data_IF_631347480670
#
_entry.id   IF_631347480670
#
_cell.length_a   1.000
_cell.length_b   1.000
_cell.length_c   1.000
_cell.angle_alpha   90.00
_cell.angle_beta   90.00
_cell.angle_gamma   90.00
#
_symmetry.space_group_name_H-M   'P 1'
#
loop_
_entity.id
_entity.type
_entity.pdbx_description
1 polymer ?
#
# COMPACT_ATOMS: atom_id res chain seq x y z
N UNK A 1 4.18 16.79 8.35
CA UNK A 1 3.93 16.49 9.36
C UNK A 1 3.70 17.88 9.91
N UNK A 2 1.95 18.36 10.70
CA UNK A 2 1.24 19.62 11.17
C UNK A 2 0.89 19.52 12.06
N UNK A 3 0.53 20.24 12.57
CA UNK A 3 -0.21 20.32 14.06
C UNK A 3 -0.88 21.15 14.41
N UNK A 4 -1.58 21.11 15.56
CA UNK A 4 -2.69 21.98 15.86
C UNK A 4 -3.97 22.24 15.00
N UNK A 5 -5.18 22.57 15.58
CA UNK A 5 -6.30 22.14 14.99
C UNK A 5 -6.34 23.09 13.49
N UNK A 6 -6.05 24.75 13.58
CA UNK A 6 -6.55 25.39 12.61
C UNK A 6 -5.26 25.07 11.32
N UNK A 7 -3.69 24.58 10.99
CA UNK A 7 -3.07 24.30 10.32
C UNK A 7 -3.67 22.63 10.09
N UNK A 8 -4.06 21.83 10.31
CA UNK A 8 -4.51 20.82 9.68
C UNK A 8 -6.17 20.76 9.27
N UNK A 9 -6.56 22.22 9.74
CA UNK A 9 -7.78 22.41 8.88
C UNK A 9 -7.66 22.99 7.56
N UNK A 10 -6.69 23.90 7.59
CA UNK A 10 -6.02 24.23 6.04
C UNK A 10 -5.52 23.30 5.61
N UNK A 11 -4.60 22.25 5.81
CA UNK A 11 -4.31 21.33 4.94
C UNK A 11 -5.63 20.64 4.26
N UNK A 12 -6.75 20.26 5.18
CA UNK A 12 -7.86 19.32 4.11
C UNK A 12 -8.59 20.87 3.85
N UNK A 13 -8.40 21.93 3.80
CA UNK A 13 -9.26 22.73 2.60
C UNK A 13 -8.43 23.03 1.54
N UNK A 14 -7.15 22.85 1.55
CA UNK A 14 -6.61 22.89 0.31
C UNK A 14 -6.36 21.91 -0.42
N UNK A 15 -7.10 20.77 -0.08
CA UNK A 15 -7.29 19.40 -0.73
C UNK A 15 -6.06 18.35 -0.33
N UNK A 16 -5.12 18.46 0.34
CA UNK A 16 -4.12 17.87 0.67
C UNK A 16 -4.52 16.35 1.43
N UNK A 17 -4.38 15.28 0.69
CA UNK A 17 -4.17 14.32 1.67
C UNK A 17 -3.83 13.80 2.74
N UNK A 18 -4.06 13.55 3.82
CA UNK A 18 -3.88 13.16 5.53
C UNK A 18 -3.54 11.79 5.14
N UNK A 19 -2.33 11.48 5.69
CA UNK A 19 -1.69 10.10 5.98
C UNK A 19 -1.92 9.19 6.93
N UNK A 20 -2.41 10.20 8.29
CA UNK A 20 -2.30 9.67 9.97
C UNK A 20 -2.78 10.83 10.28
N UNK A 21 -3.84 10.83 11.08
CA UNK A 21 -4.04 11.42 12.32
C UNK A 21 -4.35 11.30 13.67
N UNK A 22 -3.15 11.73 14.96
CA UNK A 22 -3.12 11.63 16.20
C UNK A 22 -4.13 12.30 16.85
N UNK A 23 -5.06 12.06 17.47
CA UNK A 23 -5.53 13.01 18.51
C UNK A 23 -5.52 12.68 20.14
N UNK A 24 -5.50 13.47 21.11
CA UNK A 24 -5.70 13.50 22.83
C UNK A 24 -6.67 12.90 22.85
N UNK A 25 -6.51 11.83 23.47
CA UNK A 25 -7.45 10.90 24.32
C UNK A 25 -7.95 11.62 25.38
N UNK A 26 -9.52 11.15 25.22
CA UNK A 26 -10.30 12.46 26.56
C UNK A 26 -10.61 14.01 26.12
N UNK A 27 -9.98 14.61 25.25
CA UNK A 27 -10.20 15.59 24.28
C UNK A 27 -11.70 15.82 23.79
N UNK A 28 -12.27 17.09 24.48
CA UNK A 28 -13.20 17.20 23.69
C UNK A 28 -13.30 18.47 23.18
N UNK A 29 -13.21 18.99 21.62
CA UNK A 29 -13.49 19.70 20.88
C UNK A 29 -14.45 19.15 19.33
N UNK A 30 -15.22 20.62 19.35
CA UNK A 30 -16.02 20.67 17.79
C UNK A 30 -15.00 20.35 16.62
N UNK A 31 -13.80 21.12 16.84
CA UNK A 31 -13.19 21.28 15.27
C UNK A 31 -12.13 20.12 15.58
N UNK A 32 -12.27 19.46 16.55
CA UNK A 32 -11.37 18.13 16.09
C UNK A 32 -12.51 16.68 15.84
N UNK A 33 -13.26 17.26 16.13
CA UNK A 33 -14.38 16.40 16.09
C UNK A 33 -14.93 16.26 14.43
N UNK A 34 -14.99 17.45 14.02
CA UNK A 34 -14.94 17.69 12.54
C UNK A 34 -13.95 17.15 11.81
N UNK A 35 -12.58 17.05 12.18
CA UNK A 35 -11.35 16.92 11.33
C UNK A 35 -11.38 15.37 11.49
N UNK A 36 -11.75 14.84 12.85
CA UNK A 36 -12.05 13.41 13.13
C UNK A 36 -13.00 12.76 11.88
N UNK A 37 -14.22 12.84 12.25
CA UNK A 37 -14.94 12.60 10.81
C UNK A 37 -14.80 13.13 9.76
N UNK A 38 -14.09 13.90 9.19
CA UNK A 38 -13.28 14.52 7.93
C UNK A 38 -12.20 12.65 7.59
N UNK A 39 -11.64 12.64 8.48
CA UNK A 39 -10.72 11.71 8.16
C UNK A 39 -11.58 10.41 8.02
N UNK A 40 -12.60 9.88 8.91
CA UNK A 40 -13.00 9.11 8.89
C UNK A 40 -13.54 8.52 7.53
N UNK A 41 -14.43 9.48 6.89
CA UNK A 41 -15.27 9.53 5.73
C UNK A 41 -14.22 9.46 4.25
N UNK A 42 -12.61 9.66 4.66
CA UNK A 42 -11.62 9.39 3.70
C UNK A 42 -10.68 8.68 3.84
N UNK A 43 -11.10 7.59 4.47
CA UNK A 43 -10.45 6.32 5.28
C UNK A 43 -8.78 6.64 5.87
N UNK A 44 -9.04 7.79 6.24
CA UNK A 44 -7.81 8.27 7.14
C UNK A 44 -7.37 7.69 8.47
N UNK A 45 -6.23 7.09 8.95
CA UNK A 45 -6.43 6.60 10.11
C UNK A 45 -6.50 7.26 11.13
N UNK A 46 -6.97 7.16 12.14
CA UNK A 46 -7.13 8.25 13.31
C UNK A 46 -6.99 7.28 14.17
N UNK A 47 -6.01 7.98 15.21
CA UNK A 47 -5.56 7.01 16.62
C UNK A 47 -5.52 8.06 18.03
N UNK A 48 -6.34 8.00 18.70
CA UNK A 48 -6.42 8.49 19.81
C UNK A 48 -5.18 7.90 21.13
N UNK A 49 -4.43 9.07 21.24
CA UNK A 49 -3.27 8.52 21.85
C UNK A 49 -3.11 9.30 23.16
N UNK A 50 -2.45 9.19 24.53
CA UNK A 50 -1.92 9.98 25.14
C UNK A 50 -1.32 10.83 24.83
N UNK A 51 -1.24 12.12 25.77
CA UNK A 51 -0.51 13.63 25.25
C UNK A 51 0.55 13.51 25.29
N UNK A 52 1.40 12.77 25.75
CA UNK A 52 2.82 12.30 26.05
C UNK A 52 3.22 12.05 24.87
N UNK A 53 2.42 11.00 23.77
CA UNK A 53 3.03 10.52 22.61
C UNK A 53 3.03 12.02 22.08
N UNK A 54 2.08 12.73 21.56
CA UNK A 54 1.46 13.75 20.58
C UNK A 54 3.26 14.75 21.28
N UNK A 55 3.54 15.10 22.45
CA UNK A 55 4.73 15.44 22.59
C UNK A 55 6.09 15.28 22.43
N UNK A 56 6.23 13.72 22.29
CA UNK A 56 7.07 13.21 21.40
C UNK A 56 7.12 13.68 20.45
N UNK A 57 6.12 13.44 18.83
CA UNK A 57 6.22 13.92 18.00
C UNK A 57 6.73 15.35 17.94
N UNK A 58 6.38 16.76 18.69
CA UNK A 58 6.45 17.82 18.53
C UNK A 58 6.35 18.70 19.79
N UNK A 59 7.26 19.59 20.03
CA UNK A 59 7.74 19.96 21.58
C UNK A 59 6.69 21.74 21.27
N UNK A 60 6.33 21.92 19.89
CA UNK A 60 5.33 22.99 19.81
C UNK A 60 3.53 22.46 20.25
N UNK A 61 3.22 23.83 20.31
CA UNK A 61 1.86 23.76 20.60
C UNK A 61 0.87 23.16 19.50
N UNK A 62 0.30 21.94 20.03
CA UNK A 62 0.01 20.97 19.03
C UNK A 62 -1.45 20.96 19.33
N UNK A 63 -2.18 21.71 20.25
CA UNK A 63 -3.61 21.79 20.43
C UNK A 63 -4.51 20.43 20.54
N UNK A 64 -3.63 19.39 21.15
CA UNK A 64 -4.26 17.87 21.29
C UNK A 64 -4.24 17.28 19.72
N UNK A 65 -3.31 17.84 18.97
CA UNK A 65 -3.84 17.07 17.17
C UNK A 65 -2.54 17.20 16.52
N UNK A 66 -1.64 15.82 15.84
CA UNK A 66 -0.90 16.19 14.81
C UNK A 66 -1.05 15.19 13.74
N UNK A 67 -1.00 15.81 12.63
CA UNK A 67 -1.38 15.36 11.23
C UNK A 67 -0.21 14.73 10.47
N UNK A 68 0.07 13.77 10.23
CA UNK A 68 0.86 13.82 8.48
C UNK A 68 0.11 13.61 7.35
N UNK A 69 0.58 14.68 6.19
CA UNK A 69 -0.02 15.15 5.27
C UNK A 69 0.71 13.82 4.34
N UNK A 70 0.06 13.43 3.35
CA UNK A 70 0.90 12.31 2.28
C UNK A 70 1.40 13.03 1.50
N UNK A 71 2.61 12.62 1.19
CA UNK A 71 3.13 13.43 -0.21
C UNK A 71 2.89 13.16 -1.42
N UNK A 72 1.57 12.18 -1.89
CA UNK A 72 1.13 11.28 -3.20
C UNK A 72 -0.25 11.59 -2.75
N UNK A 73 -1.31 12.26 -4.00
CA UNK A 73 -2.43 11.37 -3.91
C UNK A 73 -2.27 9.99 -4.05
N UNK A 74 -3.83 9.44 -3.13
CA UNK A 74 -4.08 8.19 -3.43
C UNK A 74 -4.68 7.65 -4.65
N UNK A 75 -4.73 6.97 -5.25
CA UNK A 75 -5.69 6.28 -6.81
C UNK A 75 -6.76 5.28 -6.47
N UNK A 76 -8.17 5.58 -6.75
CA UNK A 76 -8.88 4.34 -6.61
C UNK A 76 -8.50 3.04 -7.89
N UNK A 77 -8.26 1.89 -7.22
CA UNK A 77 -8.02 1.19 -8.00
C UNK A 77 -9.22 0.41 -9.28
N UNK A 78 -10.67 0.95 -8.66
CA UNK A 78 -11.38 0.74 -9.75
C UNK A 78 -11.63 1.55 -10.94
N UNK A 79 -10.67 3.27 -10.81
CA UNK A 79 -10.38 3.73 -11.81
C UNK A 79 -9.18 3.46 -12.67
N UNK A 80 -8.28 2.61 -12.16
CA UNK A 80 -6.81 1.77 -12.48
C UNK A 80 -7.24 1.18 -13.70
N UNK A 81 -7.83 0.41 -13.03
CA UNK A 81 -7.61 -1.15 -13.82
C UNK A 81 -8.39 -0.74 -15.49
N UNK A 82 -9.71 -0.32 -15.47
CA UNK A 82 -10.37 0.33 -16.33
C UNK A 82 -9.16 1.07 -17.17
N UNK A 83 -8.64 2.09 -16.74
CA UNK A 83 -8.17 3.44 -17.95
C UNK A 83 -6.61 2.44 -18.55
N UNK A 84 -6.36 1.38 -17.63
CA UNK A 84 -5.15 0.61 -18.21
C UNK A 84 -5.50 -0.32 -19.64
N UNK A 85 -6.92 -1.02 -19.82
CA UNK A 85 -7.75 -1.30 -20.74
C UNK A 85 -7.96 -0.76 -21.56
N UNK A 86 -8.23 0.76 -21.69
CA UNK A 86 -8.67 1.71 -22.34
C UNK A 86 -7.90 2.20 -23.03
N UNK A 87 -6.44 2.11 -22.62
CA UNK A 87 -5.19 2.40 -23.07
C UNK A 87 -4.59 0.87 -24.10
N UNK A 88 -5.53 0.04 -24.00
CA UNK A 88 -5.29 -1.26 -24.87
C UNK A 88 -4.24 -2.19 -24.31
N UNK A 89 -3.86 -1.75 -22.83
CA UNK A 89 -2.60 -2.39 -22.12
C UNK A 89 -3.45 -3.44 -21.48
N UNK A 90 -2.27 -4.52 -20.90
CA UNK A 90 -2.71 -5.48 -19.84
C UNK A 90 -2.24 -5.17 -18.26
N UNK A 91 -3.84 -4.86 -17.14
CA UNK A 91 -3.12 -4.71 -15.88
C UNK A 91 -2.30 -4.90 -15.27
N UNK A 92 -1.38 -4.98 -14.77
CA UNK A 92 -0.60 -5.28 -14.15
C UNK A 92 -0.42 -4.84 -12.88
N UNK A 93 -0.98 -5.37 -11.74
CA UNK A 93 -1.33 -4.58 -10.22
C UNK A 93 -0.26 -5.56 -9.21
N UNK A 94 0.00 -4.66 -7.74
CA UNK A 94 0.90 -5.62 -6.66
C UNK A 94 0.08 -5.40 -5.72
N UNK A 95 -0.62 -6.47 -4.88
CA UNK A 95 -1.24 -6.12 -3.56
C UNK A 95 -0.04 -6.48 -2.08
N UNK A 96 -0.35 -5.39 -1.27
CA UNK A 96 0.90 -5.54 -0.45
C UNK A 96 0.01 -6.13 0.70
N UNK A 97 -0.10 -6.91 1.53
CA UNK A 97 -0.45 -7.11 2.68
C UNK A 97 0.32 -7.04 3.72
N UNK A 98 0.11 -6.31 4.44
CA UNK A 98 0.80 -6.00 5.77
C UNK A 98 2.51 -5.19 6.09
N UNK A 99 2.77 -4.93 4.77
CA UNK A 99 4.22 -4.37 4.59
C UNK A 99 4.15 -3.23 4.70
N UNK A 100 5.10 -3.17 6.27
CA UNK A 100 5.00 -1.86 7.22
C UNK A 100 6.37 -1.12 7.48
N UNK A 101 7.20 -1.40 6.39
CA UNK A 101 8.54 -0.94 6.99
C UNK A 101 8.81 -0.07 5.65
N UNK A 102 9.29 1.39 6.27
CA UNK A 102 8.96 2.08 5.22
C UNK A 102 10.20 1.84 3.94
N UNK A 103 10.92 1.35 4.09
CA UNK A 103 11.82 1.20 3.13
C UNK A 103 11.66 0.35 2.12
N UNK A 104 11.29 -1.09 2.70
CA UNK A 104 10.95 -2.02 1.97
C UNK A 104 10.01 -1.23 0.87
N UNK A 105 8.65 -0.77 1.51
CA UNK A 105 7.71 0.01 0.74
C UNK A 105 8.00 0.88 -0.16
N UNK A 106 8.91 1.75 -0.29
CA UNK A 106 9.73 2.31 -1.12
C UNK A 106 11.06 1.74 -2.24
N UNK A 107 11.18 0.69 -1.49
CA UNK A 107 12.22 0.00 -2.70
C UNK A 107 10.95 -0.48 -3.61
N UNK A 108 9.72 -1.66 -3.01
CA UNK A 108 8.87 -1.82 -3.87
C UNK A 108 8.55 -1.50 -4.70
N UNK A 109 7.75 -0.09 -4.56
CA UNK A 109 7.30 0.71 -5.49
C UNK A 109 8.51 1.44 -5.94
N UNK A 110 9.58 1.63 -5.94
CA UNK A 110 11.07 1.82 -7.28
C UNK A 110 10.80 0.74 -8.12
N UNK A 111 10.94 -0.55 -7.57
CA UNK A 111 10.84 -1.76 -9.00
C UNK A 111 9.53 -2.18 -9.60
N UNK A 112 8.34 -2.12 -9.05
CA UNK A 112 6.88 -1.87 -9.48
C UNK A 112 7.27 -0.87 -10.53
N UNK A 113 7.63 0.57 -10.73
CA UNK A 113 7.43 1.40 -10.86
C UNK A 113 8.54 1.25 -12.31
N UNK A 114 9.49 0.91 -12.25
CA UNK A 114 10.91 0.28 -13.22
C UNK A 114 9.86 -1.22 -13.99
N UNK A 115 9.31 -2.01 -13.12
CA UNK A 115 8.69 -3.20 -13.66
C UNK A 115 7.18 -2.79 -14.74
N UNK A 116 7.10 -1.60 -14.83
CA UNK A 116 6.35 -1.27 -15.55
C UNK A 116 4.75 -1.72 -14.70
N UNK A 117 4.47 -2.08 -13.32
CA UNK A 117 2.95 -2.34 -12.73
C UNK A 117 2.13 -0.97 -12.94
N UNK A 118 1.07 -0.82 -12.71
CA UNK A 118 0.32 0.09 -13.00
C UNK A 118 -0.71 0.89 -11.84
N UNK A 119 -0.19 -0.26 -10.68
CA UNK A 119 -0.91 0.41 -9.42
C UNK A 119 0.13 -0.56 -8.38
N UNK A 120 -0.18 0.33 -7.41
CA UNK A 120 0.38 -0.64 -6.06
C UNK A 120 -1.08 -0.71 -4.70
N UNK A 121 -1.33 -1.39 -4.56
CA UNK A 121 -2.92 -1.78 -3.67
C UNK A 121 -2.02 -1.91 -2.27
N UNK A 122 -2.04 -1.48 -1.37
CA UNK A 122 -1.92 -1.12 -0.37
C UNK A 122 -3.37 -1.18 0.87
N UNK A 123 -3.41 -1.40 2.33
CA UNK A 123 -4.74 -1.67 3.20
C UNK A 123 -4.57 -0.08 4.05
N UNK A 124 -5.25 0.16 4.11
CA UNK A 124 -5.76 1.34 4.63
C UNK A 124 -5.53 1.27 6.19
N UNK A 125 -4.68 0.05 6.91
CA UNK A 125 -4.29 -0.37 8.34
C UNK A 125 -3.29 -1.23 7.93
N UNK A 126 -2.10 -0.69 8.61
CA UNK A 126 -1.30 -1.97 8.73
C UNK A 126 -0.02 -2.06 7.59
N UNK A 127 -0.50 -0.72 6.84
CA UNK A 127 0.81 -0.61 5.57
C UNK A 127 1.84 0.96 6.06
N UNK A 128 2.77 0.56 5.63
CA UNK A 128 4.01 1.46 5.49
C UNK A 128 3.41 3.02 5.55
N UNK A 129 4.16 3.73 6.22
CA UNK A 129 3.58 5.00 6.00
C UNK A 129 4.34 5.81 4.82
N UNK A 130 3.54 6.42 4.24
CA UNK A 130 3.70 7.29 2.78
C UNK A 130 4.70 8.36 3.25
N UNK A 131 5.70 8.79 3.76
CA UNK A 131 6.88 9.80 4.12
C UNK A 131 7.26 10.36 3.62
N UNK A 132 8.32 11.18 3.81
CA UNK A 132 9.68 11.52 3.14
C UNK A 132 11.26 10.29 2.93
N UNK A 133 10.98 9.39 3.89
CA UNK A 133 11.98 8.28 3.77
C UNK A 133 11.54 7.02 2.95
N UNK A 134 10.25 7.00 2.80
CA UNK A 134 9.32 6.52 1.61
C UNK A 134 9.78 7.23 -0.11
N UNK A 135 9.63 8.44 0.12
CA UNK A 135 10.39 8.90 -0.97
C UNK A 135 11.34 8.96 -1.32
N UNK A 136 11.94 9.25 -0.61
CA UNK A 136 13.64 9.17 -1.13
C UNK A 136 14.08 7.72 -1.18
N UNK A 137 13.53 6.40 -0.94
CA UNK A 137 14.01 5.12 -0.94
C UNK A 137 13.65 4.59 -2.44
N UNK A 138 12.38 5.54 -2.27
CA UNK A 138 11.59 4.63 -4.06
C UNK A 138 12.13 5.66 -5.02
N UNK A 139 13.22 6.39 -4.88
CA UNK A 139 13.79 7.36 -5.81
C UNK A 139 13.18 7.97 -6.66
N UNK A 140 12.06 8.70 -6.04
CA UNK A 140 11.22 9.29 -6.57
C UNK A 140 9.82 8.54 -7.78
N UNK A 141 9.88 7.25 -7.20
CA UNK A 141 9.23 6.63 -8.59
C UNK A 141 7.49 6.44 -7.52
N UNK A 142 7.31 7.00 -6.47
CA UNK A 142 6.26 7.18 -5.77
C UNK A 142 5.47 8.29 -6.19
N UNK A 143 5.58 9.13 -6.65
CA UNK A 143 5.28 9.88 -7.66
C UNK A 143 4.95 10.00 -8.61
N UNK A 144 4.96 8.61 -9.04
CA UNK A 144 4.87 8.45 -10.58
C UNK A 144 3.53 7.10 -10.82
N UNK A 145 4.33 6.29 -9.82
CA UNK A 145 2.92 4.96 -9.94
C UNK A 145 1.92 5.53 -9.37
N UNK A 146 0.76 4.69 -9.16
CA UNK A 146 -0.34 5.08 -8.52
C UNK A 146 -0.51 3.73 -7.35
N UNK A 147 -0.31 4.66 -6.29
CA UNK A 147 -1.02 3.87 -5.10
C UNK A 147 -2.51 3.84 -4.58
N UNK A 148 -3.13 2.35 -4.66
CA UNK A 148 -4.43 2.76 -4.20
C UNK A 148 -4.66 1.96 -2.94
N UNK A 149 -5.20 2.48 -1.64
CA UNK A 149 -5.11 2.65 -0.36
C UNK A 149 -6.68 1.87 -0.01
N UNK A 150 -7.15 0.41 0.05
CA UNK A 150 -8.43 0.07 0.38
C UNK A 150 -8.66 -0.03 1.89
N UNK A 151 -10.20 -0.17 2.13
CA UNK A 151 -10.35 -0.75 3.44
C UNK A 151 -10.68 -2.41 3.61
N UNK A 152 -10.58 -3.03 2.23
CA UNK A 152 -10.66 -4.22 2.62
C UNK A 152 -10.16 -4.89 1.57
N UNK A 153 -9.13 -5.55 1.51
CA UNK A 153 -8.52 -6.11 0.68
C UNK A 153 -9.16 -7.40 -0.18
N UNK A 154 -10.09 -8.25 0.71
CA UNK A 154 -11.03 -9.11 0.11
C UNK A 154 -11.54 -8.60 -1.14
N UNK A 155 -12.27 -7.76 -0.92
CA UNK A 155 -13.54 -6.28 -2.24
C UNK A 155 -12.42 -6.27 -3.19
N UNK A 156 -11.17 -6.03 -2.81
CA UNK A 156 -10.57 -5.75 -4.31
C UNK A 156 -9.81 -7.15 -4.72
N UNK A 157 -9.23 -8.24 -3.93
CA UNK A 157 -9.30 -9.24 -4.89
C UNK A 157 -10.66 -10.06 -5.63
N UNK A 158 -12.51 -9.94 -5.33
CA UNK A 158 -12.89 -10.28 -5.86
C UNK A 158 -13.13 -9.10 -6.82
N UNK A 159 -12.92 -8.01 -6.66
CA UNK A 159 -13.22 -6.99 -8.17
C UNK A 159 -11.67 -7.15 -9.16
N UNK A 160 -10.67 -7.25 -8.71
CA UNK A 160 -9.43 -7.23 -9.76
C UNK A 160 -9.87 -8.81 -10.97
N UNK A 161 -10.72 -9.92 -9.64
CA UNK A 161 -11.06 -11.39 -10.63
C UNK A 161 -11.93 -10.95 -11.20
N UNK A 162 -13.19 -10.31 -11.16
CA UNK A 162 -14.38 -10.16 -12.00
C UNK A 162 -13.71 -8.92 -13.15
N UNK A 163 -12.54 -8.42 -13.03
CA UNK A 163 -12.46 -7.38 -14.18
C UNK A 163 -11.24 -8.29 -14.81
N UNK A 164 -10.93 -9.63 -14.74
CA UNK A 164 -9.94 -10.33 -15.77
C UNK A 164 -8.73 -10.47 -15.30
N UNK A 165 -8.16 -9.80 -14.29
CA UNK A 165 -6.76 -10.40 -13.94
C UNK A 165 -6.91 -11.14 -12.82
N UNK A 166 -6.15 -12.52 -13.10
CA UNK A 166 -5.81 -13.51 -12.66
C UNK A 166 -4.79 -13.04 -11.01
N UNK A 167 -5.36 -13.43 -10.06
CA UNK A 167 -4.55 -13.06 -8.57
C UNK A 167 -4.10 -13.65 -8.29
N UNK A 168 -2.84 -13.56 -8.12
CA UNK A 168 -1.63 -14.92 -7.56
C UNK A 168 -0.90 -14.23 -6.27
N UNK A 169 -1.26 -14.98 -5.38
CA UNK A 169 -0.23 -15.05 -3.50
C UNK A 169 1.17 -15.70 -4.31
N UNK A 170 2.09 -15.00 -3.71
CA UNK A 170 3.23 -15.30 -3.53
C UNK A 170 3.63 -15.78 -2.04
N UNK A 171 4.14 -17.05 -1.97
CA UNK A 171 4.41 -17.65 -0.29
C UNK A 171 5.00 -18.96 -0.54
N UNK A 172 5.60 -18.83 0.64
CA UNK A 172 6.41 -20.24 1.24
C UNK A 172 5.34 -21.85 0.77
N UNK A 173 4.18 -21.42 1.27
CA UNK A 173 3.40 -22.94 0.37
C UNK A 173 2.73 -22.90 -0.92
N UNK A 174 3.38 -21.90 -1.78
CA UNK A 174 3.55 -22.11 -3.35
C UNK A 174 3.77 -23.71 -3.35
N UNK A 175 2.87 -24.69 -4.30
CA UNK A 175 2.89 -25.55 -5.31
C UNK A 175 3.77 -25.52 -5.94
N UNK A 176 3.81 -24.82 -7.16
CA UNK A 176 4.25 -24.18 -8.48
C UNK A 176 4.98 -23.21 -8.42
N UNK A 177 6.67 -23.24 -9.02
CA UNK A 177 7.65 -22.89 -8.98
C UNK A 177 6.85 -21.23 -9.56
N UNK A 178 7.40 -20.23 -9.24
CA UNK A 178 7.04 -18.87 -10.34
C UNK A 178 7.63 -19.06 -12.32
N UNK A 179 8.94 -20.29 -12.03
CA UNK A 179 9.38 -20.32 -13.47
C UNK A 179 8.02 -21.22 -14.32
N UNK A 180 7.41 -21.96 -13.73
CA UNK A 180 6.07 -23.01 -14.24
C UNK A 180 5.14 -22.26 -14.49
N UNK A 181 4.79 -20.66 -14.16
CA UNK A 181 3.49 -20.41 -14.38
C UNK A 181 3.24 -19.50 -15.37
N UNK A 182 2.31 -19.35 -16.14
CA UNK A 182 1.84 -18.10 -17.25
C UNK A 182 1.89 -17.17 -16.60
N UNK A 183 2.67 -15.89 -16.60
CA UNK A 183 2.11 -14.66 -15.77
C UNK A 183 2.01 -13.52 -17.20
N UNK A 184 1.49 -14.23 -18.46
CA UNK A 184 1.44 -13.29 -19.50
C UNK A 184 0.29 -12.11 -19.82
N UNK A 185 -0.62 -13.00 -19.19
CA UNK A 185 -2.07 -12.04 -19.07
C UNK A 185 -2.04 -10.95 -18.41
N UNK A 186 -3.47 -10.43 -18.20
CA UNK A 186 -3.27 -9.43 -17.01
C UNK A 186 -3.76 -9.73 -15.95
N UNK A 187 -2.92 -9.42 -14.24
CA UNK A 187 -2.31 -9.76 -13.67
C UNK A 187 -2.34 -9.05 -12.34
N UNK A 188 -2.41 -9.11 -10.93
CA UNK A 188 -2.29 -9.14 -9.35
C UNK A 188 -1.46 -9.69 -8.69
N UNK A 189 -0.48 -9.76 -8.32
CA UNK A 189 0.68 -10.67 -7.80
C UNK A 189 0.08 -9.84 -6.52
N UNK A 190 0.21 -10.69 -5.32
CA UNK A 190 0.31 -10.39 -3.85
C UNK A 190 1.45 -10.49 -2.92
N UNK A 191 1.99 -10.12 -1.96
CA UNK A 191 2.85 -10.31 -1.26
C UNK A 191 3.06 -9.96 0.02
N UNK A 192 3.02 -10.84 1.11
CA UNK A 192 2.96 -10.66 2.22
C UNK A 192 3.85 -9.61 3.20
N UNK A 193 3.45 -9.77 4.34
CA UNK A 193 4.75 -9.03 5.54
C UNK A 193 6.05 -10.45 5.80
N UNK A 194 7.03 -9.21 6.06
CA UNK A 194 8.31 -10.19 6.42
C UNK A 194 8.01 -11.09 7.83
N UNK A 195 7.14 -11.26 8.51
CA UNK A 195 6.74 -11.61 9.63
C UNK A 195 5.75 -12.93 9.53
N UNK A 196 4.28 -12.80 9.12
CA UNK A 196 3.33 -13.58 8.86
C UNK A 196 2.99 -13.75 7.39
N UNK A 197 3.85 -13.33 6.64
CA UNK A 197 3.20 -13.69 5.08
C UNK A 197 2.30 -12.82 4.63
N UNK A 198 1.58 -13.81 3.65
CA UNK A 198 0.03 -13.29 3.68
C UNK A 198 -0.82 -13.70 4.20
N UNK A 199 -2.54 -13.43 4.83
CA UNK A 199 -3.04 -13.37 5.78
C UNK A 199 -3.82 -15.11 5.06
N UNK A 200 -4.06 -15.60 5.94
CA UNK A 200 -5.03 -16.78 4.87
C UNK A 200 -6.04 -16.52 4.36
N UNK A 201 -6.86 -15.85 5.52
CA UNK A 201 -8.02 -14.95 4.56
C UNK A 201 -7.94 -14.42 3.47
N UNK A 202 -6.75 -13.55 2.84
CA UNK A 202 -6.57 -13.49 1.42
C UNK A 202 -6.08 -15.05 0.36
N UNK A 203 -5.40 -15.69 0.99
CA UNK A 203 -4.90 -16.96 0.13
C UNK A 203 -6.03 -17.64 -0.04
N UNK A 204 -7.05 -18.18 0.55
CA UNK A 204 -8.58 -18.59 0.04
C UNK A 204 -8.75 -17.83 -1.02
N UNK A 205 -9.09 -16.84 -1.42
CA UNK A 205 -9.13 -16.08 -2.61
C UNK A 205 -8.76 -15.95 -3.92
N UNK A 206 -7.40 -15.95 -3.77
CA UNK A 206 -6.55 -15.74 -5.11
C UNK A 206 -7.29 -17.08 -5.89
N UNK A 207 -6.35 -16.69 -6.88
CA UNK A 207 -6.97 -17.82 -7.88
C UNK A 207 -5.34 -18.87 -7.89
N UNK A 208 -4.34 -18.10 -7.70
CA UNK A 208 -3.08 -19.47 -7.81
C UNK A 208 -2.26 -18.97 -6.58
N UNK A 209 -1.38 -20.16 -5.91
CA UNK A 209 -0.30 -20.14 -4.79
C UNK A 209 0.85 -20.23 -5.86
N UNK A 210 2.27 -19.37 -6.03
CA UNK A 210 3.39 -19.33 -6.33
C UNK A 210 4.79 -19.06 -5.38
N UNK A 211 5.19 -19.72 -5.84
CA UNK A 211 6.68 -20.10 -4.86
C UNK A 211 8.26 -19.52 -5.37
N UNK A 212 8.56 -18.75 -4.98
CA UNK A 212 10.31 -18.23 -5.51
C UNK A 212 10.94 -19.35 -4.65
N UNK A 213 11.83 -20.38 -5.40
CA UNK A 213 12.46 -21.45 -5.31
C UNK A 213 13.57 -21.13 -4.65
N UNK A 214 13.97 -21.64 -3.21
CA UNK A 214 14.89 -21.07 -2.26
C UNK A 214 15.97 -22.65 -2.41
N UNK A 215 17.39 -22.75 -3.21
CA UNK A 215 17.61 -24.05 -2.79
C UNK A 215 18.83 -23.53 -1.47
N UNK A 216 18.94 -22.83 -1.18
CA UNK A 216 19.40 -23.32 0.38
C UNK A 216 18.89 -22.56 1.25
N UNK A 217 19.37 -22.86 2.58
CA UNK A 217 18.70 -23.13 3.69
C UNK A 217 17.97 -21.94 4.53
N UNK A 218 17.62 -20.92 3.44
CA UNK A 218 16.87 -19.83 4.17
C UNK A 218 15.78 -20.16 3.66
N UNK A 219 14.84 -19.79 4.49
CA UNK A 219 12.91 -20.02 4.50
C UNK A 219 12.25 -19.14 3.35
N UNK A 220 13.04 -17.53 3.34
CA UNK A 220 12.44 -16.61 2.83
C UNK A 220 13.20 -15.57 2.93
N UNK A 221 12.84 -14.79 1.60
CA UNK A 221 13.79 -13.67 1.27
C UNK A 221 13.02 -12.01 2.00
N UNK A 222 13.68 -11.29 1.73
CA UNK A 222 13.29 -9.52 2.35
C UNK A 222 12.12 -9.39 0.99
N UNK A 223 10.93 -9.16 1.47
CA UNK A 223 9.89 -8.50 0.78
C UNK A 223 10.14 -7.73 -1.07
N UNK A 224 10.90 -6.64 -0.75
CA UNK A 224 11.82 -5.48 -1.72
C UNK A 224 12.09 -6.40 -2.79
N UNK A 225 13.11 -7.67 -2.48
CA UNK A 225 13.74 -8.51 -2.75
C UNK A 225 13.16 -9.34 -4.16
N UNK A 226 12.19 -10.22 -3.02
CA UNK A 226 11.02 -10.55 -3.81
C UNK A 226 10.34 -10.28 -4.72
N UNK A 227 9.54 -9.23 -4.36
CA UNK A 227 9.06 -8.57 -5.24
C UNK A 227 9.37 -8.18 -6.56
N UNK A 228 10.78 -7.81 -6.45
CA UNK A 228 11.68 -7.54 -7.54
C UNK A 228 11.78 -8.55 -8.36
N UNK A 229 11.64 -10.41 -7.97
CA UNK A 229 12.01 -11.43 -8.82
C UNK A 229 11.00 -11.82 -9.46
N UNK A 230 9.59 -11.56 -8.82
CA UNK A 230 8.53 -11.72 -9.22
C UNK A 230 8.03 -10.45 -10.36
N UNK A 231 8.20 -9.79 -10.06
CA UNK A 231 7.70 -8.67 -10.93
C UNK A 231 8.71 -8.03 -12.06
N UNK A 232 9.90 -8.75 -12.17
CA UNK A 232 10.57 -8.63 -13.41
C UNK A 232 10.81 -10.16 -13.99
N UNK A 233 10.03 -11.47 -13.74
CA UNK A 233 9.61 -12.45 -14.15
C UNK A 233 8.43 -12.27 -15.34
N UNK A 234 7.07 -11.64 -14.35
CA UNK A 234 6.16 -11.17 -15.50
C UNK A 234 7.00 -10.28 -16.62
N UNK A 235 7.94 -9.35 -16.34
CA UNK A 235 8.50 -8.54 -17.55
C UNK A 235 9.14 -9.14 -18.51
N UNK A 236 9.90 -10.15 -18.10
CA UNK A 236 10.79 -10.92 -19.28
C UNK A 236 9.38 -12.00 -19.54
N UNK A 237 8.23 -12.76 -19.15
CA UNK A 237 7.44 -13.58 -19.92
C UNK A 237 6.42 -12.58 -21.08
N UNK A 238 6.40 -11.36 -20.59
CA UNK A 238 5.22 -10.51 -21.12
C UNK A 238 6.31 -9.57 -22.67
N UNK A 239 7.77 -9.71 -22.49
CA UNK A 239 8.30 -9.58 -23.69
C UNK A 239 9.15 -10.01 -24.85
N UNK A 240 8.86 -11.44 -24.03
CA UNK A 240 9.54 -13.08 -25.11
C UNK A 240 10.79 -13.41 -24.72
#
# INVERSE_FOLDING_TARGET
MVFGVHPVEEVIKAGKELEKVFVQSGLRSQQISEIVKYAKNHEVPVQFVPIEKLNRLTRKNHQGIVAFVCPISYQTIENVVPMVYDEGRMPFVVILDRVTDVRNFGAIARTCYAAGVDAIVIPSRGSALINGDAMKTSAGALSLINVCRVENIKDTIDFLKASGLKVIAFSEKGKQTIWQADLTGPIAIMMGSEEDGISEAYLKRVDDHLVIPMPGDIDSLNVSVATGIVTFEVVRQRLG
#
